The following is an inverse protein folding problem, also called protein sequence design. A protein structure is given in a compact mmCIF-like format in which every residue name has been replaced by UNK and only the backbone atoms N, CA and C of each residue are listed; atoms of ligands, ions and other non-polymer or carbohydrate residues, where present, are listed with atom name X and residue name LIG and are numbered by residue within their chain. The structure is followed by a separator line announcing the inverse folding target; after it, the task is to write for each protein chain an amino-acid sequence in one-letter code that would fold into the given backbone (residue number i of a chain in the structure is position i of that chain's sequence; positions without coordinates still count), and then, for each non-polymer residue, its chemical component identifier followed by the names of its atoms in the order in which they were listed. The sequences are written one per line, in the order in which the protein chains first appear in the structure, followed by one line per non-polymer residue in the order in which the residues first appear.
data_IF_110257970698
#
_entry.id   IF_110257970698
#
_cell.length_a   1.000
_cell.length_b   1.000
_cell.length_c   1.000
_cell.angle_alpha   90.00
_cell.angle_beta   90.00
_cell.angle_gamma   90.00
#
_symmetry.space_group_name_H-M   'P 1'
#
loop_
_entity.id
_entity.type
_entity.pdbx_description
1 polymer ?
#
# COMPACT_ATOMS: atom_id res chain seq x y z
N UNK A 1 -22.99 9.60 -7.38
CA UNK A 1 -22.54 8.96 -6.40
C UNK A 1 -22.13 7.87 -5.49
N UNK A 2 -23.90 7.31 -5.65
CA UNK A 2 -22.92 5.58 -5.07
C UNK A 2 -22.54 4.95 -6.27
N UNK A 3 -22.59 5.27 -7.72
CA UNK A 3 -22.11 4.36 -8.40
C UNK A 3 -20.72 5.00 -8.40
N UNK A 4 -20.36 6.29 -8.65
CA UNK A 4 -19.07 6.62 -8.42
C UNK A 4 -18.20 6.14 -7.04
N UNK A 5 -18.81 6.38 -6.24
CA UNK A 5 -17.33 5.37 -5.16
C UNK A 5 -17.12 3.70 -5.48
N UNK A 6 -18.79 3.33 -5.61
CA UNK A 6 -18.62 2.05 -6.26
C UNK A 6 -17.69 1.66 -7.38
N UNK A 7 -17.24 2.30 -8.59
CA UNK A 7 -16.81 2.78 -9.63
C UNK A 7 -14.96 2.62 -9.15
N UNK A 8 -15.04 4.29 -8.42
CA UNK A 8 -13.13 4.28 -7.66
C UNK A 8 -12.71 2.63 -6.56
N UNK A 9 -13.60 2.24 -6.12
CA UNK A 9 -13.52 1.23 -5.22
C UNK A 9 -12.94 0.35 -6.44
N UNK A 10 -14.14 -0.53 -7.32
CA UNK A 10 -13.72 -1.37 -8.14
C UNK A 10 -12.41 -0.91 -9.24
N UNK A 11 -12.21 0.12 -9.52
CA UNK A 11 -10.83 1.19 -10.53
C UNK A 11 -9.72 0.24 -8.95
N UNK A 12 -9.53 0.68 -8.08
CA UNK A 12 -8.62 0.40 -7.26
C UNK A 12 -8.25 -1.20 -7.36
N UNK A 13 -9.30 -1.66 -7.46
CA UNK A 13 -9.11 -3.28 -6.74
C UNK A 13 -8.76 -3.74 -8.17
N UNK A 14 -9.22 -3.15 -9.81
CA UNK A 14 -8.58 -3.79 -10.75
C UNK A 14 -7.52 -3.56 -11.00
N UNK A 15 -6.58 -2.34 -10.45
CA UNK A 15 -5.47 -1.47 -10.18
C UNK A 15 -4.60 -2.55 -9.84
N UNK A 16 -4.80 -3.17 -8.51
CA UNK A 16 -4.41 -3.77 -7.81
C UNK A 16 -3.82 -5.47 -8.41
N UNK A 17 -4.84 -5.58 -8.64
CA UNK A 17 -5.12 -7.08 -9.44
C UNK A 17 -4.37 -7.28 -10.50
N UNK A 18 -4.35 -6.24 -11.36
CA UNK A 18 -3.42 -6.26 -12.67
C UNK A 18 -1.81 -5.79 -12.14
N UNK A 19 -1.38 -4.96 -11.09
CA UNK A 19 -0.56 -5.33 -10.24
C UNK A 19 0.04 -6.35 -10.34
N UNK A 20 -0.44 -6.86 -9.40
CA UNK A 20 -0.23 -8.40 -8.81
C UNK A 20 0.04 -9.81 -9.90
N UNK A 21 -0.80 -9.47 -10.78
CA UNK A 21 -0.77 -10.25 -12.42
C UNK A 21 0.72 -9.81 -12.81
N UNK A 22 0.91 -8.98 -13.04
CA UNK A 22 1.85 -8.14 -13.91
C UNK A 22 2.92 -8.68 -13.45
N UNK A 23 3.34 -8.73 -12.42
CA UNK A 23 4.55 -9.17 -10.97
C UNK A 23 4.89 -10.49 -11.12
N UNK A 24 3.69 -10.90 -11.30
CA UNK A 24 4.14 -12.62 -11.12
C UNK A 24 4.22 -12.92 -12.67
N UNK A 25 3.79 -12.28 -13.57
CA UNK A 25 4.66 -12.73 -14.93
C UNK A 25 5.93 -12.47 -15.21
N UNK A 26 6.33 -11.27 -14.38
CA UNK A 26 7.91 -11.00 -14.74
C UNK A 26 8.72 -11.54 -13.66
N UNK A 27 7.85 -12.86 -12.94
CA UNK A 27 9.01 -13.81 -12.20
C UNK A 27 9.15 -14.98 -12.95
N UNK A 28 8.15 -15.28 -13.73
CA UNK A 28 7.82 -16.04 -14.11
C UNK A 28 8.88 -16.32 -15.48
N UNK A 29 9.05 -15.14 -16.41
CA UNK A 29 9.79 -14.71 -17.59
C UNK A 29 11.47 -15.14 -17.14
N UNK A 30 11.69 -15.00 -15.71
CA UNK A 30 12.90 -14.91 -14.87
C UNK A 30 13.83 -13.95 -15.56
N UNK A 31 13.07 -12.49 -15.49
CA UNK A 31 13.41 -11.11 -16.35
C UNK A 31 14.25 -10.30 -14.77
N UNK A 32 15.27 -11.09 -14.32
CA UNK A 32 16.08 -10.64 -13.94
C UNK A 32 17.75 -9.66 -14.04
N UNK A 33 17.17 -9.63 -14.97
CA UNK A 33 18.42 -8.67 -15.89
C UNK A 33 19.68 -7.71 -14.84
N UNK A 34 20.62 -7.61 -15.58
CA UNK A 34 21.50 -7.16 -13.84
C UNK A 34 21.62 -5.32 -13.83
N UNK A 35 22.29 -5.11 -13.03
CA UNK A 35 22.32 -4.08 -12.09
C UNK A 35 21.10 -2.59 -12.93
N UNK A 36 21.43 -2.46 -14.20
CA UNK A 36 20.19 -1.58 -14.89
C UNK A 36 18.90 -2.20 -14.89
N UNK A 37 19.01 -3.74 -15.09
CA UNK A 37 17.25 -4.38 -15.34
C UNK A 37 16.73 -3.83 -13.72
N UNK A 38 17.62 -4.33 -12.52
CA UNK A 38 17.45 -4.15 -11.45
C UNK A 38 16.59 -2.76 -11.05
N UNK A 39 17.33 -2.52 -11.22
CA UNK A 39 17.03 -0.43 -10.86
C UNK A 39 15.96 -0.03 -12.18
N UNK A 40 15.29 -0.18 -13.42
CA UNK A 40 14.35 -0.04 -13.82
C UNK A 40 13.07 -0.75 -13.49
N UNK A 41 13.37 -1.83 -13.01
CA UNK A 41 12.31 -2.69 -12.01
C UNK A 41 11.77 -1.87 -11.13
N UNK A 42 12.74 -1.48 -10.05
CA UNK A 42 12.31 -1.10 -9.19
C UNK A 42 11.76 0.82 -8.93
N UNK A 43 11.78 1.04 -10.20
CA UNK A 43 11.22 2.36 -10.52
C UNK A 43 9.87 2.06 -10.99
N UNK A 44 9.62 0.43 -11.69
CA UNK A 44 8.46 0.44 -12.24
C UNK A 44 7.26 0.30 -11.11
N UNK A 45 7.85 -0.40 -10.11
CA UNK A 45 7.16 -0.98 -9.01
C UNK A 45 6.88 0.02 -8.64
N UNK A 46 7.80 1.03 -7.70
CA UNK A 46 7.38 1.78 -6.64
C UNK A 46 6.45 3.22 -7.70
N UNK A 47 6.66 3.15 -9.17
CA UNK A 47 5.09 4.12 -9.43
C UNK A 47 4.05 3.36 -9.31
N UNK A 48 3.84 2.20 -9.23
CA UNK A 48 2.43 1.35 -9.31
C UNK A 48 2.20 1.19 -7.89
N UNK A 49 3.32 1.14 -6.89
CA UNK A 49 2.79 1.72 -5.33
C UNK A 49 2.56 2.86 -4.72
N UNK A 50 3.41 3.74 -5.96
CA UNK A 50 2.44 5.62 -5.50
C UNK A 50 1.25 5.55 -5.63
N UNK A 51 0.92 5.11 -7.41
CA UNK A 51 -0.54 5.40 -7.82
C UNK A 51 -1.60 4.73 -7.14
N UNK A 52 -0.92 3.24 -6.60
CA UNK A 52 -2.33 2.66 -5.79
C UNK A 52 -2.57 3.37 -4.61
N UNK A 53 -1.46 3.79 -3.48
CA UNK A 53 -1.40 4.63 -2.40
C UNK A 53 -2.06 6.22 -2.57
N UNK A 54 -1.89 6.71 -4.03
CA UNK A 54 -2.74 7.88 -4.12
C UNK A 54 -4.14 7.52 -4.32
N UNK A 55 -4.20 6.82 -5.32
CA UNK A 55 -5.80 6.16 -5.70
C UNK A 55 -6.69 6.03 -4.22
N UNK A 56 -5.76 4.92 -3.19
CA UNK A 56 -6.49 4.65 -1.74
C UNK A 56 -6.88 5.87 -1.11
N UNK A 57 -5.88 6.77 -1.56
CA UNK A 57 -6.04 8.47 -0.70
C UNK A 57 -7.11 9.18 -0.66
N UNK A 58 -7.83 9.30 -2.17
CA UNK A 58 -8.81 9.55 -2.42
C UNK A 58 -9.71 9.28 -2.17
N UNK A 59 -9.69 7.72 -1.90
CA UNK A 59 -11.04 6.86 -1.89
C UNK A 59 -11.54 7.04 -0.63
N UNK A 60 -10.39 7.40 0.27
CA UNK A 60 -10.81 7.79 1.98
C UNK A 60 -11.21 9.23 2.10
N UNK A 61 -10.86 9.54 1.54
CA UNK A 61 -12.04 11.40 1.37
C UNK A 61 -13.35 11.08 0.90
N UNK A 62 -13.29 10.45 -0.16
CA UNK A 62 -15.11 10.36 -0.75
C UNK A 62 -15.32 9.69 0.26
N UNK A 63 -15.08 8.75 0.80
CA UNK A 63 -15.28 7.58 2.21
C UNK A 63 -15.60 8.42 3.63
N UNK A 64 -14.88 9.11 3.80
CA UNK A 64 -15.23 10.79 4.90
C UNK A 64 -16.71 11.58 4.36
N UNK A 65 -16.65 12.11 3.03
CA UNK A 65 -17.87 12.71 2.82
C UNK A 65 -19.21 11.85 3.07
N UNK A 66 -19.01 10.66 2.38
CA UNK A 66 -20.44 9.74 2.50
C UNK A 66 -20.43 9.55 4.16
N UNK A 67 -19.49 9.21 4.71
CA UNK A 67 -19.97 9.35 6.48
C UNK A 67 -20.55 10.76 6.95
N UNK A 68 -20.15 11.44 6.49
CA UNK A 68 -20.73 13.17 7.30
C UNK A 68 -19.26 13.59 7.73
N UNK A 69 -18.37 12.96 7.55
CA UNK A 69 -17.28 13.14 8.41
C UNK A 69 -16.09 13.96 7.50
N UNK A 70 -15.15 15.08 8.09
CA UNK A 70 -14.57 16.03 7.53
C UNK A 70 -13.33 15.19 6.59
N UNK A 71 -13.40 14.70 5.15
CA UNK A 71 -12.39 14.84 4.57
C UNK A 71 -11.06 15.83 4.31
N UNK A 72 -9.89 15.02 4.35
CA UNK A 72 -8.46 15.72 4.26
C UNK A 72 -7.88 15.97 2.74
N UNK A 73 -8.19 16.68 1.81
CA UNK A 73 -7.48 16.52 0.29
C UNK A 73 -6.32 17.21 0.30
N UNK A 74 -6.12 17.82 1.15
CA UNK A 74 -3.82 18.28 1.38
C UNK A 74 -3.45 17.05 2.02
N UNK A 75 -3.59 16.33 2.96
CA UNK A 75 -2.75 15.21 3.55
C UNK A 75 -2.68 13.75 2.86
N UNK A 76 -1.28 13.92 2.32
CA UNK A 76 -0.76 12.69 1.08
C UNK A 76 -0.72 11.69 1.76
N UNK A 77 -0.37 11.57 3.97
CA UNK A 77 0.06 10.29 4.23
C UNK A 77 -1.42 9.44 4.08
N UNK A 78 -1.39 8.42 3.80
CA UNK A 78 -2.35 7.27 3.90
C UNK A 78 -2.69 7.51 4.76
N UNK A 79 -1.75 6.71 5.34
CA UNK A 79 -2.16 6.03 6.65
C UNK A 79 -2.38 6.51 8.05
N UNK A 80 -2.32 7.92 8.02
CA UNK A 80 -2.59 8.82 8.72
C UNK A 80 -3.99 9.02 8.74
N UNK A 81 -4.37 9.41 7.04
CA UNK A 81 -5.58 9.65 7.10
C UNK A 81 -6.58 8.38 6.81
N UNK A 82 -6.22 7.54 6.55
CA UNK A 82 -7.42 6.11 7.40
C UNK A 82 -7.35 5.70 8.43
N UNK A 83 -6.12 6.44 9.35
CA UNK A 83 -6.58 6.00 10.70
C UNK A 83 -7.30 6.65 11.58
N UNK A 84 -7.11 8.22 10.78
CA UNK A 84 -8.06 9.32 11.57
C UNK A 84 -9.86 8.62 10.74
N UNK A 85 -9.70 8.01 9.63
CA UNK A 85 -11.41 7.47 9.24
C UNK A 85 -12.01 6.31 10.19
N UNK A 86 -10.26 5.48 9.88
CA UNK A 86 -11.20 4.50 11.20
C UNK A 86 -11.48 5.09 12.45
N UNK A 87 -10.83 5.92 13.20
CA UNK A 87 -10.94 6.02 14.81
C UNK A 87 -12.48 6.73 14.81
N UNK A 88 -12.58 7.35 14.13
CA UNK A 88 -13.35 8.23 13.82
C UNK A 88 -15.05 7.25 13.59
N UNK A 89 -14.97 6.30 13.23
CA UNK A 89 -15.67 5.14 13.42
C UNK A 89 -15.73 4.31 14.92
N UNK A 90 -14.72 4.66 15.69
CA UNK A 90 -14.15 3.90 16.57
C UNK A 90 -13.57 2.72 16.56
N UNK A 91 -12.84 2.26 15.19
CA UNK A 91 -12.42 1.74 14.50
C UNK A 91 -10.67 1.50 14.67
N UNK A 92 -9.70 0.39 14.93
CA UNK A 92 -8.50 0.56 15.05
C UNK A 92 -7.96 0.55 13.68
N UNK A 93 -7.16 0.38 13.24
CA UNK A 93 -5.93 0.66 11.98
C UNK A 93 -5.05 -0.40 12.13
N UNK A 94 -5.40 -1.67 12.38
CA UNK A 94 -4.44 -3.05 11.99
C UNK A 94 -3.12 -2.88 11.25
N UNK A 95 -3.81 -2.40 10.22
CA UNK A 95 -2.69 -2.76 9.23
C UNK A 95 -1.59 -1.23 9.23
N UNK A 96 -1.77 -0.42 9.98
CA UNK A 96 -0.97 0.82 10.03
C UNK A 96 1.23 1.38 10.24
N UNK A 97 1.39 -0.60 10.68
CA UNK A 97 2.57 -0.27 10.66
C UNK A 97 3.18 -0.92 8.88
N UNK A 98 1.92 -1.60 8.58
CA UNK A 98 2.35 -2.27 6.98
C UNK A 98 2.37 -1.25 6.33
N UNK A 99 1.69 -0.30 6.31
CA UNK A 99 1.43 0.69 5.47
C UNK A 99 2.97 2.24 5.58
N UNK A 100 2.62 2.04 6.45
CA UNK A 100 4.04 3.11 6.98
C UNK A 100 5.35 2.22 6.11
N UNK A 101 5.82 1.10 6.40
CA UNK A 101 6.93 0.26 6.35
C UNK A 101 6.75 0.32 4.81
N UNK A 102 5.47 0.04 3.82
CA UNK A 102 5.13 0.42 2.48
C UNK A 102 5.73 1.60 1.72
N UNK A 103 5.29 2.97 2.49
CA UNK A 103 5.64 3.91 2.33
C UNK A 103 7.00 4.57 1.99
N UNK A 104 7.88 4.11 3.14
CA UNK A 104 9.72 3.81 3.44
C UNK A 104 9.93 3.23 2.47
N UNK A 105 9.37 1.95 1.84
CA UNK A 105 10.07 0.83 1.62
C UNK A 105 9.67 1.30 -0.36
N UNK A 106 8.94 1.77 -0.89
CA UNK A 106 8.35 2.42 -1.99
C UNK A 106 9.36 3.55 -2.06
N UNK A 107 9.65 4.39 -1.10
CA UNK A 107 10.34 5.72 -1.62
C UNK A 107 12.23 5.46 -1.93
N UNK A 108 12.03 3.88 -1.15
CA UNK A 108 13.87 3.85 -1.39
C UNK A 108 14.20 2.84 -2.86
N UNK A 109 13.09 2.44 -3.10
CA UNK A 109 12.58 1.55 -4.49
C UNK A 109 12.47 2.96 -5.70
N UNK A 110 12.23 3.90 -5.49
CA UNK A 110 12.39 4.96 -6.63
C UNK A 110 13.38 5.97 -6.36
N UNK A 111 13.80 6.47 -5.05
CA UNK A 111 14.70 7.63 -5.24
C UNK A 111 16.48 6.70 -4.58
N UNK A 112 15.89 5.87 -4.46
CA UNK A 112 17.47 4.89 -3.67
C UNK A 112 17.72 3.56 -4.91
N UNK A 113 16.71 3.88 -5.60
CA UNK A 113 17.12 2.96 -7.00
C UNK A 113 17.12 0.96 -6.56
N UNK A 114 16.14 1.10 -5.86
CA UNK A 114 15.88 -0.12 -4.80
C UNK A 114 16.76 -0.82 -3.79
N UNK A 115 17.90 0.18 -3.85
CA UNK A 115 18.85 -0.39 -2.14
C UNK A 115 18.21 0.29 -1.08
N UNK A 116 18.71 -0.42 0.27
CA UNK A 116 17.84 -0.12 1.24
C UNK A 116 19.07 0.70 2.28
N UNK A 117 19.51 1.94 1.69
CA UNK A 117 20.46 2.96 2.30
C UNK A 117 20.34 3.51 3.55
N UNK A 118 18.79 3.30 4.25
CA UNK A 118 18.64 3.35 5.70
C UNK A 118 17.56 2.68 6.58
N UNK A 119 17.89 2.22 7.99
CA UNK A 119 16.95 1.44 8.64
C UNK A 119 15.40 2.41 8.80
N UNK A 120 14.39 1.44 9.34
CA UNK A 120 13.52 2.39 9.63
C UNK A 120 13.70 3.47 10.57
N UNK A 121 14.93 3.58 11.35
CA UNK A 121 15.16 4.70 12.05
C UNK A 121 16.84 4.87 12.01
N UNK A 122 17.09 6.66 12.63
CA UNK A 122 18.29 6.81 12.67
C UNK A 122 18.86 6.25 13.18
N UNK A 123 20.22 5.41 12.78
CA UNK A 123 21.39 4.47 13.34
C UNK A 123 20.57 3.38 13.50
N UNK A 124 19.66 2.71 13.11
CA UNK A 124 18.87 1.27 12.60
C UNK A 124 20.00 0.67 11.57
N UNK A 125 19.85 -0.21 11.74
CA UNK A 125 20.52 -1.82 10.50
C UNK A 125 19.50 -2.43 10.00
N UNK A 126 18.14 -2.08 9.98
CA UNK A 126 17.46 -3.23 8.89
C UNK A 126 16.51 -2.38 9.20
N UNK A 127 15.25 -2.30 8.00
CA UNK A 127 14.81 -1.72 7.33
C UNK A 127 13.38 -2.26 7.05
N UNK A 128 12.42 -2.17 7.85
CA UNK A 128 10.80 -3.17 7.75
C UNK A 128 10.84 -2.84 6.48
N UNK A 129 9.85 -3.89 5.24
CA UNK A 129 9.60 -4.21 4.30
C UNK A 129 7.75 -4.11 4.45
N UNK A 130 7.37 -3.26 3.47
CA UNK A 130 5.48 -3.43 3.42
C UNK A 130 4.80 -4.61 3.68
N UNK A 131 5.66 -5.83 3.04
CA UNK A 131 5.01 -7.34 3.09
C UNK A 131 5.44 -8.23 4.37
N UNK A 132 4.87 -9.43 4.08
CA UNK A 132 5.17 -10.45 4.99
C UNK A 132 6.69 -11.08 4.94
N UNK A 133 7.16 -11.69 5.82
CA UNK A 133 8.03 -12.34 5.40
C UNK A 133 7.59 -14.11 5.38
N UNK A 134 9.24 -14.17 4.66
CA UNK A 134 9.31 -15.56 4.20
C UNK A 134 9.13 -16.81 5.80
N UNK A 135 9.68 -16.37 5.98
CA UNK A 135 9.72 -17.19 7.68
C UNK A 135 8.58 -16.80 8.62
N UNK A 136 8.08 -15.72 8.50
CA UNK A 136 6.93 -15.44 9.19
C UNK A 136 5.93 -14.92 8.20
N UNK A 137 4.85 -15.11 8.54
CA UNK A 137 3.51 -13.99 7.75
C UNK A 137 3.19 -13.42 8.44
N UNK A 138 2.62 -13.53 9.75
CA UNK A 138 2.47 -12.27 11.22
C UNK A 138 3.30 -11.29 11.22
N UNK A 139 4.70 -11.78 10.40
CA UNK A 139 5.34 -10.36 10.61
C UNK A 139 6.23 -10.12 9.33
N UNK A 140 6.55 -8.86 9.27
CA UNK A 140 6.98 -8.12 8.48
C UNK A 140 8.37 -8.45 8.00
N UNK A 141 8.84 -8.46 6.66
CA UNK A 141 10.55 -8.89 6.37
C UNK A 141 10.74 -7.61 6.45
N UNK A 142 12.06 -8.03 6.81
CA UNK A 142 13.00 -6.74 6.83
C UNK A 142 14.32 -7.31 6.11
N UNK A 143 15.13 -5.98 5.93
CA UNK A 143 16.26 -5.93 4.84
C UNK A 143 17.43 -5.24 5.57
N UNK A 144 18.36 -5.54 5.78
CA UNK A 144 19.57 -5.36 6.44
C UNK A 144 20.02 -3.97 5.26
N UNK A 145 20.51 -2.79 5.97
CA UNK A 145 20.78 -1.56 5.05
C UNK A 145 22.23 -1.62 4.14
N UNK A 146 22.45 -1.09 3.33
CA UNK A 146 23.34 -1.46 2.29
C UNK A 146 23.06 -2.81 1.47
N UNK A 147 21.76 -4.05 1.83
CA UNK A 147 21.17 -4.60 0.87
C UNK A 147 20.36 -4.11 -0.32
N UNK A 148 20.06 -5.19 -1.45
CA UNK A 148 19.43 -4.63 -2.47
C UNK A 148 17.86 -5.18 -1.97
N UNK A 149 16.98 -4.40 -1.88
CA UNK A 149 15.63 -4.93 -2.48
C UNK A 149 14.86 -5.64 -3.38
N UNK A 150 14.82 -7.19 -2.50
CA UNK A 150 14.32 -7.44 -3.96
C UNK A 150 12.70 -7.98 -3.86
N UNK A 151 12.13 -7.38 -4.70
CA UNK A 151 10.34 -7.49 -4.69
C UNK A 151 10.02 -8.33 -5.26
N UNK A 152 9.27 -9.76 -5.10
CA UNK A 152 9.00 -10.98 -5.84
C UNK A 152 7.56 -10.65 -6.22
N UNK A 153 6.87 -11.65 -6.89
CA UNK A 153 5.44 -11.48 -7.53
C UNK A 153 4.79 -11.81 -6.09
N UNK A 154 5.52 -12.67 -5.31
CA UNK A 154 4.19 -13.28 -4.23
C UNK A 154 4.42 -11.71 -3.14
N UNK A 155 5.34 -11.10 -3.05
CA UNK A 155 5.37 -9.82 -1.89
C UNK A 155 4.76 -9.00 -2.77
N UNK A 156 4.29 -8.54 -3.91
CA UNK A 156 3.35 -7.86 -4.34
C UNK A 156 1.79 -8.37 -4.59
N UNK A 157 1.74 -9.45 -4.61
CA UNK A 157 0.55 -9.99 -4.18
C UNK A 157 -0.02 -10.04 -3.09
N UNK A 158 1.06 -10.04 -2.33
CA UNK A 158 0.25 -9.69 -0.73
C UNK A 158 -0.12 -8.17 -0.60
N UNK A 159 0.98 -7.18 -1.01
CA UNK A 159 0.54 -6.11 -1.08
C UNK A 159 -0.71 -5.28 -1.89
N UNK A 160 -0.94 -5.78 -3.02
CA UNK A 160 -2.13 -5.61 -3.91
C UNK A 160 -3.23 -6.40 -2.97
N UNK A 161 -3.22 -7.46 -2.29
CA UNK A 161 -4.44 -7.86 -1.87
C UNK A 161 -4.16 -6.94 -0.09
N UNK A 162 -3.32 -6.65 0.10
CA UNK A 162 -3.33 -5.45 0.88
C UNK A 162 -4.61 -4.04 0.69
N UNK A 163 -4.23 -3.52 -0.41
CA UNK A 163 -4.64 -2.76 -0.84
C UNK A 163 -6.38 -2.81 -1.10
N UNK A 164 -6.73 -4.11 -2.00
CA UNK A 164 -7.97 -4.63 -2.05
C UNK A 164 -8.77 -4.44 -0.98
N UNK A 165 -8.34 -5.08 0.14
CA UNK A 165 -8.68 -5.34 1.78
C UNK A 165 -8.91 -4.21 2.35
N UNK A 166 -8.26 -3.50 1.73
CA UNK A 166 -8.19 -1.89 2.58
C UNK A 166 -9.66 -0.93 1.65
N UNK A 167 -9.67 -1.17 0.57
CA UNK A 167 -10.70 -0.74 -0.22
C UNK A 167 -12.22 -0.87 -0.02
N UNK A 168 -12.08 -2.90 0.21
CA UNK A 168 -13.17 -3.29 1.03
C UNK A 168 -14.34 -2.46 1.85
N UNK A 169 -13.26 -2.30 2.77
CA UNK A 169 -13.63 -1.89 4.52
C UNK A 169 -14.08 -0.64 4.17
N UNK A 170 -13.90 0.61 3.24
CA UNK A 170 -14.02 1.74 3.00
C UNK A 170 -15.76 1.40 2.28
N UNK A 171 -15.94 0.71 2.11
CA UNK A 171 -17.40 -0.01 0.46
C UNK A 171 -18.29 -0.22 2.11
N UNK A 172 -17.44 -1.17 2.96
CA UNK A 172 -18.67 -1.53 4.18
C UNK A 172 -18.91 -0.99 5.33
N UNK A 173 -17.64 -0.36 5.30
CA UNK A 173 -18.50 1.05 6.08
C UNK A 173 -19.47 2.00 5.99
N UNK A 174 -19.90 1.98 4.88
CA UNK A 174 -21.09 2.73 4.35
C UNK A 174 -22.56 2.36 4.82
N UNK A 175 -22.83 1.92 6.01
CA UNK A 175 -23.69 2.33 6.60
C UNK A 175 -23.96 2.15 7.65
N UNK A 176 -24.49 3.92 7.87
CA UNK A 176 -24.77 4.55 9.25
C UNK A 176 -25.95 3.57 9.61
N UNK A 177 -25.59 3.30 11.19
CA UNK A 177 -27.47 2.76 11.85
C UNK A 177 -28.41 4.23 11.51
N UNK A 178 -29.33 3.86 11.03
CA UNK A 178 -30.54 4.60 11.21
C UNK A 178 -31.00 4.72 12.59
N UNK A 179 -30.86 5.60 12.99
CA UNK A 179 -31.00 6.62 14.35
C UNK A 179 -32.78 6.77 13.80
N UNK A 180 -33.55 6.04 14.35
CA UNK A 180 -34.85 6.81 14.04
C UNK A 180 -35.12 7.43 15.00
N UNK A 181 -35.69 8.77 15.61
CA UNK A 181 -36.30 9.41 16.46
C UNK A 181 -37.13 8.88 17.21
#
# INVERSE_FOLDING_TARGET
MRDEFARAHATLRNGAAFLAKWMMAQDAAGSHAGPHGHRRRSRVIANGLRELDRFLNLLVDEACWRHGLPAQPRQRNTANKLGSFRAALGLELAERPQLEALARTRDLLFHCNGMALRGDRRGERLLTLGWPGSDDAAALATVATGSVIIVTGSDMASVCGLYQQLADALLEGGTPPSITA
#
